data_IF_331927818147
#
_entry.id   IF_331927818147
#
_cell.length_a   1.000
_cell.length_b   1.000
_cell.length_c   1.000
_cell.angle_alpha   90.00
_cell.angle_beta   90.00
_cell.angle_gamma   90.00
#
_symmetry.space_group_name_H-M   'P 1'
#
loop_
_entity.id
_entity.type
_entity.pdbx_description
1 polymer ?
#
# COMPACT_ATOMS: atom_id res chain seq x y z
N UNK A 1 3.63 -22.47 -6.09
CA UNK A 1 2.60 -21.90 -6.39
C UNK A 1 2.68 -20.11 -6.26
N UNK A 2 2.57 -19.47 -7.38
CA UNK A 2 2.79 -18.04 -7.90
C UNK A 2 1.70 -17.53 -7.78
N UNK A 3 1.08 -16.81 -6.75
CA UNK A 3 -0.08 -15.90 -6.67
C UNK A 3 -0.16 -14.61 -7.18
N UNK A 4 -0.89 -15.11 -8.51
CA UNK A 4 -1.08 -13.84 -9.36
C UNK A 4 -2.25 -12.84 -8.76
N UNK A 5 -1.71 -11.89 -8.16
CA UNK A 5 -2.37 -10.83 -7.62
C UNK A 5 -2.73 -9.81 -8.64
N UNK A 6 -4.07 -9.87 -9.12
CA UNK A 6 -4.89 -8.81 -9.86
C UNK A 6 -4.91 -7.60 -9.37
N UNK A 7 -3.95 -6.68 -9.65
CA UNK A 7 -3.99 -5.54 -9.66
C UNK A 7 -5.16 -4.91 -10.53
N UNK A 8 -6.32 -4.41 -10.07
CA UNK A 8 -7.42 -3.08 -10.91
C UNK A 8 -6.36 -2.14 -11.47
N UNK A 9 -5.84 -1.54 -11.99
CA UNK A 9 -5.71 -0.97 -12.61
C UNK A 9 -6.40 -0.15 -13.14
N UNK A 10 -6.65 1.41 -12.10
CA UNK A 10 -7.39 2.41 -12.46
C UNK A 10 -7.20 3.28 -13.63
N UNK A 11 -7.71 2.96 -14.84
CA UNK A 11 -7.51 3.53 -16.17
C UNK A 11 -7.87 5.47 -15.74
N UNK A 12 -6.89 6.52 -16.12
CA UNK A 12 -7.39 7.55 -16.10
C UNK A 12 -8.33 7.90 -17.03
N UNK A 13 -9.39 8.29 -17.23
CA UNK A 13 -10.29 8.42 -17.88
C UNK A 13 -9.92 10.15 -18.82
N UNK A 14 -9.86 10.52 -19.65
CA UNK A 14 -9.46 11.59 -19.99
C UNK A 14 -10.99 12.24 -19.97
N UNK A 15 -10.94 13.04 -18.92
CA UNK A 15 -12.33 14.21 -18.55
C UNK A 15 -12.19 15.29 -20.12
N UNK A 16 -13.17 15.08 -20.82
CA UNK A 16 -13.58 16.27 -21.60
C UNK A 16 -14.32 17.28 -20.69
N UNK A 17 -13.48 18.37 -21.56
CA UNK A 17 -14.23 19.83 -21.33
C UNK A 17 -15.63 20.18 -21.09
N UNK A 18 -16.41 20.67 -20.14
CA UNK A 18 -17.30 20.98 -20.01
C UNK A 18 -17.06 22.25 -19.30
N UNK A 19 -17.38 23.72 -19.96
CA UNK A 19 -17.92 24.16 -19.27
C UNK A 19 -19.14 24.84 -18.02
N UNK A 20 -17.94 25.45 -17.29
CA UNK A 20 -18.41 25.82 -15.88
C UNK A 20 -19.31 27.03 -16.30
N UNK A 21 -20.99 27.16 -15.80
CA UNK A 21 -21.69 28.58 -14.77
C UNK A 21 -22.17 28.64 -13.90
N UNK A 22 -21.61 29.61 -13.59
CA UNK A 22 -21.84 30.14 -11.62
C UNK A 22 -22.97 30.17 -11.59
N UNK A 23 -23.66 29.96 -10.42
CA UNK A 23 -24.54 30.40 -9.22
C UNK A 23 -24.36 30.34 -8.61
N UNK A 24 -24.40 31.42 -7.62
CA UNK A 24 -24.37 32.13 -6.22
C UNK A 24 -26.02 31.68 -5.73
N UNK A 25 -25.69 31.10 -4.67
CA UNK A 25 -26.82 31.64 -3.66
C UNK A 25 -26.15 31.33 -2.37
N UNK A 26 -25.78 32.13 -1.40
CA UNK A 26 -26.65 32.43 0.15
C UNK A 26 -26.92 31.37 1.34
N UNK A 27 -25.74 31.62 1.75
CA UNK A 27 -26.69 30.72 3.30
C UNK A 27 -27.56 31.81 4.03
N UNK A 28 -28.46 31.18 5.02
CA UNK A 28 -29.17 31.94 5.99
C UNK A 28 -28.38 31.59 7.54
N UNK A 29 -27.70 32.67 8.25
CA UNK A 29 -27.46 32.40 9.89
C UNK A 29 -29.28 32.10 10.20
N UNK A 30 -28.70 31.72 11.80
CA UNK A 30 -29.96 31.97 12.98
C UNK A 30 -29.17 31.44 13.87
N UNK A 31 -29.45 32.56 14.65
CA UNK A 31 -29.15 32.92 16.37
C UNK A 31 -30.05 31.84 17.21
N UNK A 32 -29.83 31.58 18.50
CA UNK A 32 -30.89 30.73 19.33
C UNK A 32 -30.31 30.17 20.47
N UNK A 33 -30.03 31.21 21.58
CA UNK A 33 -29.35 30.89 22.82
C UNK A 33 -30.41 29.92 23.84
N UNK A 34 -29.62 29.79 24.94
CA UNK A 34 -30.21 29.57 26.38
C UNK A 34 -29.93 27.85 26.57
N UNK A 35 -29.32 27.06 27.55
CA UNK A 35 -29.22 27.53 28.97
C UNK A 35 -29.49 26.65 30.19
N UNK A 36 -28.72 27.01 30.96
CA UNK A 36 -29.02 25.12 32.32
C UNK A 36 -28.19 24.44 32.96
N UNK A 37 -27.34 24.31 33.34
CA UNK A 37 -26.75 24.50 34.68
C UNK A 37 -26.90 23.24 35.77
N UNK A 38 -25.97 22.47 36.56
CA UNK A 38 -26.16 21.98 37.63
C UNK A 38 -26.00 20.54 37.20
N UNK A 39 -25.29 19.90 37.97
CA UNK A 39 -24.62 19.62 39.20
C UNK A 39 -24.06 18.19 39.22
N UNK A 40 -22.78 17.97 39.90
CA UNK A 40 -22.59 17.88 41.14
C UNK A 40 -22.28 16.37 41.78
N UNK A 41 -21.50 15.69 42.25
CA UNK A 41 -20.90 15.13 43.29
C UNK A 41 -20.16 13.83 43.15
N UNK A 42 -19.01 14.11 43.79
CA UNK A 42 -17.86 13.11 44.52
C UNK A 42 -18.18 11.83 44.92
N UNK A 43 -17.56 10.96 44.76
CA UNK A 43 -16.99 10.23 46.03
C UNK A 43 -15.78 9.43 45.54
N UNK A 44 -14.20 9.45 46.19
CA UNK A 44 -13.35 8.97 46.63
C UNK A 44 -13.87 7.30 47.65
N UNK A 45 -13.58 6.57 47.07
CA UNK A 45 -13.06 5.49 48.17
C UNK A 45 -12.13 4.77 47.70
N UNK A 46 -10.94 4.77 48.73
CA UNK A 46 -9.85 3.91 48.94
C UNK A 46 -10.18 2.32 49.33
N UNK A 47 -9.31 1.55 49.28
CA UNK A 47 -9.80 0.17 49.78
C UNK A 47 -8.16 -0.85 49.57
N UNK A 48 -7.61 -0.73 50.23
CA UNK A 48 -6.24 -1.66 49.86
C UNK A 48 -6.71 -3.61 50.52
N UNK A 49 -5.53 -4.14 50.12
CA UNK A 49 -5.26 -5.69 50.80
C UNK A 49 -5.96 -6.76 50.41
N UNK A 50 -4.84 -7.57 50.51
CA UNK A 50 -4.97 -9.16 50.66
C UNK A 50 -4.50 -10.27 49.48
N UNK A 51 -3.84 -10.61 49.55
CA UNK A 51 -2.88 -11.77 49.02
C UNK A 51 -3.68 -13.23 48.95
N UNK A 52 -3.66 -14.09 48.54
CA UNK A 52 -3.85 -15.90 48.88
C UNK A 52 -2.95 -16.53 47.49
N UNK A 53 -1.90 -17.16 48.03
CA UNK A 53 -2.05 -18.34 47.29
C UNK A 53 -3.11 -19.54 46.80
N UNK A 54 -2.59 -20.13 45.83
CA UNK A 54 -3.25 -21.25 45.90
C UNK A 54 -3.07 -22.21 44.12
N UNK A 55 -1.81 -23.06 44.50
CA UNK A 55 -1.90 -23.92 43.57
C UNK A 55 -2.43 -24.91 42.91
N UNK A 56 -3.06 -24.42 41.57
CA UNK A 56 -3.39 -26.26 41.42
C UNK A 56 -2.72 -26.59 40.29
N UNK A 57 -1.79 -28.06 39.91
CA UNK A 57 -1.86 -28.73 39.10
C UNK A 57 -3.00 -29.11 37.99
N UNK A 58 -2.61 -28.93 36.87
CA UNK A 58 -3.25 -29.21 35.53
C UNK A 58 -2.78 -28.98 34.48
N UNK A 59 -2.55 -30.90 34.26
CA UNK A 59 -1.80 -31.24 32.70
C UNK A 59 -2.81 -31.08 31.49
N UNK A 60 -2.12 -30.29 30.88
CA UNK A 60 -3.20 -30.49 29.53
C UNK A 60 -2.57 -30.36 28.32
N UNK A 61 -2.24 -30.85 27.17
CA UNK A 61 -1.39 -31.21 25.94
C UNK A 61 -1.26 -29.84 25.56
N UNK A 62 0.49 -29.57 25.23
CA UNK A 62 0.81 -28.66 24.27
C UNK A 62 0.49 -28.85 22.89
N UNK A 63 -0.17 -28.40 22.17
CA UNK A 63 -0.29 -27.94 21.00
C UNK A 63 0.69 -27.59 20.78
N UNK A 64 2.11 -27.78 20.28
CA UNK A 64 3.57 -27.15 19.57
C UNK A 64 3.18 -26.00 18.33
N UNK A 65 2.68 -24.82 18.53
CA UNK A 65 2.82 -23.88 17.60
C UNK A 65 4.37 -23.52 17.36
N UNK A 66 5.10 -24.17 16.77
CA UNK A 66 6.80 -23.78 16.52
C UNK A 66 6.06 -23.19 15.05
N UNK A 67 5.81 -22.02 14.86
CA UNK A 67 5.79 -20.79 14.01
C UNK A 67 6.45 -19.26 14.52
N UNK A 68 7.33 -20.12 15.68
CA UNK A 68 8.14 -18.29 15.41
C UNK A 68 9.33 -18.14 14.44
N UNK A 69 9.14 -17.45 13.72
CA UNK A 69 9.89 -16.51 12.52
C UNK A 69 11.22 -16.69 13.26
N UNK A 70 12.49 -16.40 12.10
CA UNK A 70 13.91 -16.69 12.73
C UNK A 70 14.13 -15.41 13.80
N UNK A 71 13.96 -15.35 15.02
CA UNK A 71 14.93 -14.01 16.00
C UNK A 71 16.29 -13.35 15.62
N UNK A 72 15.30 -12.37 15.51
CA UNK A 72 16.02 -10.93 14.68
C UNK A 72 17.45 -11.14 14.90
N UNK A 73 18.63 -11.30 14.00
CA UNK A 73 19.62 -11.26 13.46
C UNK A 73 20.17 -9.71 14.08
N UNK A 74 21.34 -9.67 14.69
CA UNK A 74 21.55 -8.46 15.11
C UNK A 74 21.55 -7.53 13.79
N UNK A 75 21.59 -6.07 14.06
CA UNK A 75 21.38 -5.17 13.76
C UNK A 75 22.98 -4.77 12.59
N UNK A 76 23.66 -5.49 13.48
CA UNK A 76 25.46 -5.53 12.35
C UNK A 76 25.27 -6.71 11.76
N UNK A 77 24.31 -7.87 11.67
CA UNK A 77 24.43 -8.70 10.64
C UNK A 77 23.76 -8.75 9.49
N UNK A 78 22.67 -7.63 9.51
CA UNK A 78 21.84 -7.30 8.54
C UNK A 78 22.42 -6.32 7.13
N UNK A 79 23.48 -6.17 7.93
CA UNK A 79 24.43 -4.82 7.03
C UNK A 79 25.47 -5.47 6.38
N UNK A 80 25.73 -6.57 6.95
CA UNK A 80 27.40 -7.23 6.04
C UNK A 80 27.08 -7.46 4.87
N UNK A 81 28.40 -7.34 3.96
CA UNK A 81 28.06 -7.36 2.95
C UNK A 81 27.11 -6.36 1.91
N UNK A 82 26.19 -5.69 2.74
CA UNK A 82 25.83 -4.42 1.92
C UNK A 82 26.31 -3.15 2.05
N UNK A 83 27.07 -2.92 2.67
CA UNK A 83 27.92 -0.82 3.23
C UNK A 83 28.35 -0.77 1.77
N UNK A 84 28.49 -1.17 0.43
CA UNK A 84 28.49 -0.55 -0.88
C UNK A 84 27.09 0.05 -1.18
N UNK A 85 25.87 -0.56 -1.05
CA UNK A 85 24.49 -0.12 -1.12
C UNK A 85 24.32 1.01 -0.72
N UNK A 86 24.44 1.48 0.68
CA UNK A 86 24.80 2.37 1.99
C UNK A 86 25.67 3.13 1.45
N UNK A 87 26.26 2.98 0.72
CA UNK A 87 27.25 4.31 0.50
C UNK A 87 27.62 4.76 -0.84
N UNK A 88 26.71 4.47 -1.64
CA UNK A 88 26.98 4.64 -3.36
C UNK A 88 26.46 6.36 -2.77
N UNK A 89 26.86 6.68 -3.78
CA UNK A 89 26.46 7.86 -4.24
C UNK A 89 24.96 8.37 -4.58
N UNK A 90 24.20 9.23 -3.91
CA UNK A 90 22.87 9.24 -4.52
C UNK A 90 23.15 10.98 -5.00
N UNK A 91 22.89 10.99 -6.58
CA UNK A 91 22.70 11.91 -7.40
C UNK A 91 20.95 11.81 -7.81
N UNK A 92 20.51 12.88 -7.42
CA UNK A 92 19.31 13.74 -7.82
C UNK A 92 19.68 14.76 -8.96
N UNK A 93 18.51 14.34 -10.03
CA UNK A 93 18.52 15.70 -10.73
C UNK A 93 17.21 16.02 -11.52
N UNK A 94 16.91 16.61 -12.32
CA UNK A 94 14.94 17.41 -12.32
C UNK A 94 15.01 16.36 -12.96
N UNK A 95 13.24 16.14 -12.68
CA UNK A 95 12.91 15.02 -13.12
C UNK A 95 12.28 15.41 -14.78
N UNK A 96 12.35 14.77 -15.78
CA UNK A 96 11.47 14.88 -16.56
C UNK A 96 10.11 14.78 -16.67
N UNK A 97 9.34 15.58 -17.81
CA UNK A 97 8.29 15.76 -17.99
C UNK A 97 7.53 16.94 -17.18
N UNK A 98 6.54 17.73 -17.57
CA UNK A 98 6.25 19.25 -17.33
C UNK A 98 4.96 18.69 -16.01
N UNK A 99 4.32 17.87 -15.44
CA UNK A 99 3.74 17.47 -14.69
C UNK A 99 4.39 17.36 -13.02
N UNK A 100 6.11 17.35 -13.57
CA UNK A 100 7.13 16.78 -12.46
C UNK A 100 8.36 17.79 -12.31
N UNK A 101 8.04 19.66 -12.53
CA UNK A 101 8.43 20.57 -12.50
C UNK A 101 9.13 20.73 -10.59
N UNK A 102 10.17 21.17 -10.86
CA UNK A 102 10.21 21.35 -9.39
C UNK A 102 10.73 19.82 -8.33
N UNK A 103 10.52 19.14 -9.06
CA UNK A 103 10.75 17.39 -8.45
C UNK A 103 12.24 16.75 -8.79
N UNK A 104 12.64 16.20 -8.07
CA UNK A 104 13.87 15.83 -8.66
C UNK A 104 13.73 13.69 -8.49
N UNK A 105 14.84 13.34 -9.29
CA UNK A 105 14.86 12.37 -9.79
C UNK A 105 16.12 11.14 -9.54
N UNK A 106 16.22 10.17 -9.05
CA UNK A 106 17.24 9.35 -8.98
C UNK A 106 17.22 7.71 -9.06
N UNK A 107 18.10 7.00 -9.43
CA UNK A 107 18.57 5.55 -9.97
C UNK A 107 19.25 5.17 -8.63
N UNK A 108 19.10 4.28 -7.88
CA UNK A 108 19.58 3.86 -6.69
C UNK A 108 20.04 2.28 -7.09
N UNK A 109 21.30 1.56 -6.59
CA UNK A 109 21.35 0.45 -7.08
C UNK A 109 21.07 -0.29 -5.94
N UNK A 110 20.57 -1.60 -5.86
CA UNK A 110 20.04 -2.82 -5.10
C UNK A 110 20.86 -3.75 -5.08
N UNK A 111 20.74 -5.00 -4.15
CA UNK A 111 21.42 -6.31 -4.87
C UNK A 111 19.96 -6.71 -5.00
N UNK A 112 20.33 -7.49 -6.50
CA UNK A 112 19.24 -8.59 -7.16
C UNK A 112 18.91 -9.64 -5.85
N UNK A 113 19.33 -10.41 -5.22
CA UNK A 113 19.39 -11.21 -4.14
C UNK A 113 20.43 -10.56 -3.00
N UNK A 114 19.55 -10.28 -1.90
CA UNK A 114 20.15 -9.77 -0.73
C UNK A 114 20.62 -10.78 0.08
N UNK A 115 20.62 -12.41 -0.31
CA UNK A 115 21.46 -13.58 0.17
C UNK A 115 22.75 -13.24 -0.65
N UNK A 116 23.01 -12.52 -1.50
CA UNK A 116 23.73 -12.77 -2.27
C UNK A 116 24.29 -11.38 -2.70
N UNK A 117 24.94 -10.52 -1.25
CA UNK A 117 25.33 -9.08 -2.13
C UNK A 117 25.88 -8.53 -3.24
N UNK A 118 27.06 -9.30 -3.22
CA UNK A 118 28.03 -9.69 -4.22
C UNK A 118 27.79 -9.64 -5.65
N UNK A 119 26.55 -10.17 -6.03
CA UNK A 119 26.18 -10.97 -7.06
C UNK A 119 25.45 -9.69 -8.15
N UNK A 120 24.90 -10.36 -8.58
CA UNK A 120 23.83 -8.90 -9.94
C UNK A 120 22.99 -7.95 -8.80
N UNK A 121 23.30 -7.03 -9.65
CA UNK A 121 22.40 -5.41 -8.78
C UNK A 121 21.28 -5.22 -10.21
N UNK A 122 19.89 -4.42 -8.61
CA UNK A 122 18.58 -3.77 -10.20
C UNK A 122 18.83 -2.60 -9.39
N UNK A 123 18.57 -1.93 -10.59
CA UNK A 123 18.17 -0.19 -10.22
C UNK A 123 17.00 -0.05 -9.66
N UNK A 124 16.64 0.41 -8.69
CA UNK A 124 15.17 1.18 -7.65
C UNK A 124 15.32 2.83 -8.30
N UNK A 125 14.17 2.93 -9.15
CA UNK A 125 13.99 4.76 -9.24
C UNK A 125 13.19 5.31 -8.08
N UNK A 126 13.40 6.33 -7.84
CA UNK A 126 12.80 7.40 -7.04
C UNK A 126 12.57 8.80 -7.57
N UNK A 127 12.04 9.53 -6.93
CA UNK A 127 11.12 10.63 -6.99
C UNK A 127 11.38 11.29 -5.77
N UNK A 128 11.80 12.53 -5.73
CA UNK A 128 11.62 13.49 -4.52
C UNK A 128 10.77 14.85 -4.41
N UNK A 129 10.06 15.12 -3.60
CA UNK A 129 9.25 16.58 -4.13
C UNK A 129 10.10 17.42 -2.80
N UNK A 130 11.01 18.53 -2.87
CA UNK A 130 11.26 19.14 -1.91
C UNK A 130 11.12 19.09 -1.15
N UNK A 131 10.92 19.70 0.24
CA UNK A 131 10.24 21.02 1.11
C UNK A 131 10.14 22.01 0.56
N UNK A 132 9.21 22.72 0.94
CA UNK A 132 8.79 23.74 0.21
C UNK A 132 9.35 25.01 1.02
N UNK A 133 10.10 24.26 2.13
CA UNK A 133 10.80 25.64 3.55
C UNK A 133 12.47 25.41 3.29
N UNK A 134 12.63 24.52 2.08
CA UNK A 134 14.16 24.37 2.00
C UNK A 134 14.96 23.41 3.27
N UNK A 135 14.17 23.45 4.47
CA UNK A 135 14.77 22.77 5.30
C UNK A 135 14.29 21.73 6.05
N UNK A 136 13.96 20.11 5.38
CA UNK A 136 13.34 19.35 5.98
C UNK A 136 13.83 18.65 7.54
N UNK A 137 12.73 18.42 8.10
CA UNK A 137 12.81 17.47 9.09
C UNK A 137 13.19 16.41 8.86
N UNK A 138 13.01 15.48 7.86
CA UNK A 138 13.35 14.44 7.32
C UNK A 138 12.38 14.04 5.89
N UNK A 139 12.62 12.69 5.72
CA UNK A 139 12.14 12.33 4.35
C UNK A 139 10.44 11.68 5.18
N UNK A 140 9.45 11.92 4.19
CA UNK A 140 8.26 10.75 4.25
C UNK A 140 8.13 10.17 2.61
N UNK A 141 8.56 8.88 2.92
CA UNK A 141 8.13 7.96 2.02
C UNK A 141 7.23 7.52 1.83
N UNK A 142 6.47 7.71 0.37
CA UNK A 142 5.25 6.90 0.28
C UNK A 142 4.99 5.95 -0.94
N UNK A 143 3.85 4.86 -0.52
CA UNK A 143 3.69 3.89 -1.34
C UNK A 143 2.26 3.77 -1.70
N UNK A 144 1.28 3.65 -2.69
CA UNK A 144 0.22 3.69 -3.10
C UNK A 144 -0.58 2.28 -2.75
N UNK A 145 0.36 1.36 -2.97
CA UNK A 145 0.00 -0.22 -2.53
C UNK A 145 -0.29 -1.20 -3.84
N UNK A 146 -1.13 -1.70 -4.22
CA UNK A 146 -1.47 -2.76 -5.33
C UNK A 146 -1.19 -3.83 -5.61
N UNK A 147 -0.66 -4.58 -5.01
CA UNK A 147 1.11 -4.36 -5.15
C UNK A 147 0.62 -3.89 -6.30
N UNK A 148 2.24 -3.20 -6.97
CA UNK A 148 2.56 -2.64 -8.15
C UNK A 148 2.08 -1.38 -8.07
N UNK A 149 1.49 -0.89 -7.80
CA UNK A 149 1.26 0.57 -7.94
C UNK A 149 3.04 1.45 -8.21
N UNK A 150 2.92 2.60 -8.57
CA UNK A 150 4.30 3.58 -8.92
C UNK A 150 4.18 4.00 -7.62
N UNK A 151 5.16 4.49 -6.63
CA UNK A 151 5.59 5.05 -5.35
C UNK A 151 6.04 6.48 -6.16
N UNK A 152 6.19 6.61 -6.94
CA UNK A 152 6.68 8.11 -7.97
C UNK A 152 5.55 8.46 -8.26
N UNK A 153 4.39 8.00 -9.29
CA UNK A 153 3.46 8.79 -9.22
C UNK A 153 2.80 8.84 -8.11
N UNK A 154 2.58 8.31 -7.10
CA UNK A 154 2.08 8.78 -5.16
C UNK A 154 2.46 10.05 -5.03
N UNK A 155 3.99 9.74 -4.85
CA UNK A 155 5.07 11.09 -4.43
C UNK A 155 4.53 12.73 -5.48
N UNK A 156 3.71 12.37 -6.69
CA UNK A 156 3.95 13.43 -7.39
C UNK A 156 2.21 13.58 -7.21
N UNK A 157 1.02 12.60 -6.68
CA UNK A 157 -0.22 13.21 -7.00
C UNK A 157 -0.40 13.84 -5.41
N UNK A 158 0.46 13.12 -4.29
CA UNK A 158 0.46 13.81 -2.83
C UNK A 158 1.25 15.76 -2.51
N UNK A 159 2.20 15.60 -3.62
CA UNK A 159 2.42 16.50 -3.54
C UNK A 159 1.26 17.66 -3.86
N UNK A 160 0.60 17.67 -4.62
CA UNK A 160 -0.61 18.43 -5.06
C UNK A 160 -2.44 17.86 -3.59
N UNK A 161 -1.92 17.42 -2.70
CA UNK A 161 -3.02 17.29 -1.69
C UNK A 161 -2.95 17.10 -0.47
N UNK A 162 -1.08 17.32 -0.51
CA UNK A 162 -0.70 16.84 1.44
C UNK A 162 -1.20 18.51 2.01
N UNK A 163 -1.25 18.42 3.03
CA UNK A 163 -1.54 19.43 3.54
C UNK A 163 -0.22 20.52 4.04
N UNK A 164 -0.28 21.69 3.49
CA UNK A 164 1.00 22.61 3.38
C UNK A 164 2.26 22.27 4.18
N UNK A 165 1.83 22.30 5.49
CA UNK A 165 2.60 22.02 7.10
C UNK A 165 3.20 20.86 6.46
N UNK A 166 2.74 19.95 5.73
CA UNK A 166 3.42 18.33 5.82
C UNK A 166 4.15 18.72 4.28
N UNK A 167 4.38 19.61 3.37
CA UNK A 167 5.06 20.00 2.59
C UNK A 167 6.01 21.11 3.00
N UNK A 168 5.70 21.47 4.20
CA UNK A 168 7.11 22.39 4.43
C UNK A 168 8.14 21.89 4.92
N UNK A 169 7.67 20.55 6.16
CA UNK A 169 8.50 20.26 6.71
C UNK A 169 9.38 19.06 6.26
N UNK A 170 8.52 18.16 5.49
CA UNK A 170 9.18 17.06 4.66
C UNK A 170 9.17 16.80 3.37
N UNK A 171 10.58 16.18 3.29
CA UNK A 171 10.92 15.54 1.78
C UNK A 171 9.76 14.54 1.02
N UNK A 172 8.98 14.90 0.35
CA UNK A 172 8.32 13.63 -0.01
C UNK A 172 8.55 12.67 -0.80
N UNK A 173 8.93 11.77 -0.26
CA UNK A 173 10.00 10.71 -1.64
C UNK A 173 9.18 9.41 -1.64
N UNK A 174 8.62 9.11 -3.23
CA UNK A 174 8.61 8.00 -3.68
C UNK A 174 9.68 7.02 -4.85
N UNK A 175 9.46 5.98 -4.58
CA UNK A 175 9.92 4.95 -5.47
C UNK A 175 9.16 3.70 -5.78
N UNK A 176 9.54 3.63 -7.09
CA UNK A 176 8.61 2.50 -7.70
C UNK A 176 9.69 0.90 -7.05
N UNK A 177 8.94 0.14 -6.35
CA UNK A 177 9.10 -1.02 -5.70
C UNK A 177 10.40 -2.05 -6.60
N UNK A 178 10.98 -2.75 -6.39
CA UNK A 178 11.66 -3.65 -7.51
C UNK A 178 10.69 -4.56 -8.12
N UNK A 179 10.77 -4.77 -9.42
CA UNK A 179 9.46 -5.04 -10.16
C UNK A 179 8.42 -4.59 -11.10
N UNK A 180 8.87 -2.98 -10.58
CA UNK A 180 7.35 -1.90 -10.82
C UNK A 180 8.13 -0.92 -11.80
N UNK A 181 7.19 -0.56 -12.59
CA UNK A 181 7.66 0.58 -13.53
C UNK A 181 9.07 1.07 -13.92
N UNK A 182 9.57 2.32 -13.59
CA UNK A 182 10.87 2.22 -13.32
C UNK A 182 11.84 1.82 -12.96
N UNK A 183 11.44 0.72 -11.94
CA UNK A 183 12.69 0.01 -11.38
C UNK A 183 12.90 -1.43 -12.02
N UNK A 184 13.56 -1.58 -12.58
CA UNK A 184 13.79 -3.09 -13.56
C UNK A 184 12.42 -3.66 -13.79
N UNK A 185 11.52 -3.21 -14.48
CA UNK A 185 9.98 -3.58 -14.55
C UNK A 185 10.65 -5.58 -14.82
N UNK A 186 9.10 -6.13 -14.10
CA UNK A 186 8.70 -7.30 -14.63
C UNK A 186 8.05 -7.40 -15.74
N UNK A 187 8.50 -7.57 -17.09
CA UNK A 187 7.44 -8.06 -18.33
C UNK A 187 7.20 -9.56 -18.49
N UNK A 188 5.46 -9.86 -18.80
CA UNK A 188 5.15 -10.94 -18.80
C UNK A 188 4.92 -11.02 -20.54
N UNK A 189 4.11 -10.32 -20.87
CA UNK A 189 3.59 -9.94 -22.40
C UNK A 189 3.39 -8.65 -22.63
N UNK A 190 3.29 -8.81 -24.33
CA UNK A 190 3.20 -7.08 -24.24
C UNK A 190 1.63 -6.34 -24.06
N UNK A 191 1.43 -5.46 -24.51
CA UNK A 191 0.16 -4.57 -23.49
C UNK A 191 -1.24 -5.30 -24.49
N UNK A 192 -0.98 -5.83 -25.92
CA UNK A 192 -2.16 -6.07 -26.29
C UNK A 192 -2.65 -7.68 -25.40
N UNK A 193 -1.77 -8.73 -25.51
CA UNK A 193 -1.61 -9.48 -24.71
C UNK A 193 -2.51 -9.38 -23.03
N UNK A 194 -1.89 -8.29 -22.33
CA UNK A 194 -2.09 -8.37 -21.39
C UNK A 194 -3.23 -7.34 -21.35
N UNK A 195 -3.94 -6.74 -21.95
CA UNK A 195 -5.25 -5.79 -22.25
C UNK A 195 -6.82 -7.12 -22.54
N UNK A 196 -6.10 -8.13 -23.82
CA UNK A 196 -7.10 -9.54 -23.91
C UNK A 196 -6.83 -10.32 -22.38
N UNK A 197 -5.98 -10.56 -22.25
CA UNK A 197 -6.06 -11.26 -20.41
C UNK A 197 -6.90 -10.78 -19.40
N UNK A 198 -6.96 -9.05 -19.27
CA UNK A 198 -7.38 -8.75 -18.24
C UNK A 198 -8.40 -7.37 -18.28
N UNK A 199 -8.71 -7.41 -19.52
CA UNK A 199 -9.81 -6.35 -20.14
C UNK A 199 -10.79 -6.78 -20.72
N UNK A 200 -11.10 -7.67 -21.64
CA UNK A 200 -11.61 -7.99 -23.04
C UNK A 200 -12.02 -9.50 -22.84
N UNK A 201 -11.15 -10.32 -21.42
CA UNK A 201 -11.73 -11.42 -21.57
C UNK A 201 -12.83 -12.03 -20.95
N UNK A 202 -14.21 -12.34 -21.23
CA UNK A 202 -15.63 -12.80 -20.78
C UNK A 202 -15.50 -14.46 -20.36
N UNK A 203 -15.03 -14.90 -19.54
CA UNK A 203 -14.63 -16.24 -19.12
C UNK A 203 -15.82 -16.95 -18.24
N UNK A 204 -16.50 -17.94 -18.63
CA UNK A 204 -17.88 -17.65 -18.01
C UNK A 204 -17.38 -19.08 -16.81
N UNK A 205 -17.17 -18.67 -15.94
CA UNK A 205 -16.50 -18.88 -14.53
C UNK A 205 -17.70 -20.26 -13.73
N UNK A 206 -18.69 -20.31 -14.11
CA UNK A 206 -19.64 -21.43 -14.01
C UNK A 206 -19.71 -22.54 -14.79
N UNK A 207 -18.81 -22.52 -15.93
CA UNK A 207 -18.51 -23.77 -16.95
C UNK A 207 -17.15 -24.41 -16.25
N UNK A 208 -17.17 -25.45 -16.74
CA UNK A 208 -15.73 -26.30 -17.04
C UNK A 208 -14.59 -25.59 -18.27
N UNK A 209 -15.40 -25.53 -18.93
CA UNK A 209 -14.29 -24.99 -20.30
C UNK A 209 -14.35 -23.61 -19.96
N UNK A 210 -14.83 -22.86 -19.37
CA UNK A 210 -14.58 -21.14 -18.91
C UNK A 210 -13.35 -21.02 -17.81
N UNK A 211 -13.29 -21.80 -16.90
CA UNK A 211 -12.70 -22.48 -15.94
C UNK A 211 -11.48 -22.37 -16.57
N UNK A 212 -11.69 -23.22 -17.49
CA UNK A 212 -10.36 -23.75 -18.35
C UNK A 212 -9.54 -22.59 -19.33
N UNK A 213 -10.19 -22.46 -20.22
CA UNK A 213 -9.74 -21.23 -20.96
C UNK A 213 -9.36 -20.12 -20.27
N UNK A 214 -9.71 -19.93 -18.77
CA UNK A 214 -8.99 -18.74 -17.97
C UNK A 214 -7.51 -19.26 -17.05
N UNK A 215 -7.74 -20.37 -16.96
CA UNK A 215 -6.37 -21.14 -16.48
C UNK A 215 -5.43 -21.24 -18.04
N UNK A 216 -5.50 -21.59 -18.76
CA UNK A 216 -4.91 -21.68 -20.04
C UNK A 216 -4.23 -20.09 -20.11
N UNK A 217 -5.14 -19.19 -20.03
CA UNK A 217 -5.01 -18.00 -20.21
C UNK A 217 -3.59 -17.65 -19.14
N UNK A 218 -4.24 -17.58 -17.86
CA UNK A 218 -3.25 -17.16 -16.84
C UNK A 218 -1.74 -17.86 -17.23
N UNK A 219 -1.87 -19.69 -17.40
CA UNK A 219 -0.47 -19.81 -17.46
C UNK A 219 -0.03 -19.65 -18.63
N UNK A 220 -0.38 -18.58 -19.97
CA UNK A 220 0.11 -18.13 -20.98
C UNK A 220 1.08 -17.00 -20.73
N UNK A 221 0.09 -16.16 -19.55
CA UNK A 221 1.18 -14.84 -18.91
C UNK A 221 2.06 -15.18 -17.87
N UNK A 222 2.11 -16.04 -17.42
CA UNK A 222 2.71 -16.53 -16.55
C UNK A 222 4.23 -17.22 -17.30
N UNK A 223 4.24 -18.46 -18.17
CA UNK A 223 4.66 -18.89 -18.99
C UNK A 223 5.76 -17.59 -19.56
N UNK A 224 4.86 -16.30 -20.17
CA UNK A 224 5.64 -14.79 -20.38
C UNK A 224 6.45 -14.21 -19.42
N UNK A 225 6.10 -14.71 -18.13
CA UNK A 225 6.71 -13.82 -16.96
C UNK A 225 8.11 -14.66 -16.75
N UNK A 226 8.46 -15.86 -16.53
CA UNK A 226 8.89 -16.99 -16.41
C UNK A 226 10.08 -17.14 -17.54
N UNK A 227 9.46 -16.13 -18.76
CA UNK A 227 10.44 -16.31 -20.09
C UNK A 227 11.23 -14.86 -19.87
N UNK A 228 10.59 -13.99 -20.13
CA UNK A 228 11.23 -12.22 -19.93
C UNK A 228 11.50 -11.81 -18.82
N UNK A 229 11.33 -12.25 -17.50
CA UNK A 229 11.98 -11.80 -16.31
C UNK A 229 12.35 -13.08 -15.33
N UNK A 230 12.62 -14.03 -16.06
CA UNK A 230 12.80 -15.13 -14.97
C UNK A 230 14.07 -15.08 -13.42
N UNK A 231 14.62 -14.62 -13.70
CA UNK A 231 16.00 -14.11 -13.32
C UNK A 231 15.50 -13.28 -12.00
N UNK A 232 14.61 -12.19 -12.39
CA UNK A 232 13.45 -11.40 -11.31
C UNK A 232 12.76 -11.60 -10.31
N UNK A 233 11.95 -12.75 -10.90
CA UNK A 233 10.65 -12.86 -10.31
C UNK A 233 11.18 -13.72 -9.19
N UNK A 234 11.68 -14.42 -8.60
CA UNK A 234 12.02 -15.00 -7.10
C UNK A 234 12.33 -13.77 -6.47
N UNK A 235 12.65 -12.12 -6.62
CA UNK A 235 13.11 -11.53 -5.82
C UNK A 235 12.34 -10.12 -5.62
N UNK A 236 11.11 -10.78 -6.63
CA UNK A 236 10.03 -8.97 -6.21
C UNK A 236 9.24 -9.21 -5.07
N UNK A 237 9.75 -9.84 -3.69
CA UNK A 237 8.47 -10.45 -2.63
C UNK A 237 8.84 -9.12 -1.83
N UNK A 238 7.80 -8.93 -1.50
CA UNK A 238 8.04 -7.56 0.19
C UNK A 238 8.72 -7.54 1.13
N UNK A 239 9.47 -8.65 1.46
CA UNK A 239 10.73 -8.56 2.16
C UNK A 239 11.94 -7.58 1.40
N UNK A 240 12.07 -8.50 0.63
CA UNK A 240 13.02 -7.58 -0.57
C UNK A 240 13.31 -6.42 -0.96
N UNK A 241 11.80 -6.04 -1.10
CA UNK A 241 10.94 -4.04 -1.15
C UNK A 241 11.00 -3.66 -0.04
N UNK A 242 10.96 -4.44 1.59
CA UNK A 242 11.49 -3.88 2.31
C UNK A 242 12.49 -3.58 2.77
N UNK A 243 13.74 -3.86 1.94
CA UNK A 243 14.76 -3.86 2.37
C UNK A 243 15.54 -2.69 1.36
N UNK A 244 14.87 -3.06 0.05
CA UNK A 244 14.97 -1.64 -0.57
C UNK A 244 14.86 -0.52 0.31
N UNK A 245 13.93 -0.60 1.19
CA UNK A 245 13.54 0.74 1.29
C UNK A 245 14.58 1.08 2.63
N UNK A 246 14.80 0.53 3.24
CA UNK A 246 15.40 0.66 4.22
C UNK A 246 17.04 1.09 3.65
N UNK A 247 17.66 0.53 2.31
CA UNK A 247 18.62 1.45 1.56
C UNK A 247 18.66 2.48 0.88
N UNK A 248 16.99 3.12 0.72
CA UNK A 248 16.76 3.93 0.23
C UNK A 248 16.88 5.12 1.93
N UNK A 249 16.35 4.63 2.83
CA UNK A 249 16.18 5.78 4.21
C UNK A 249 17.97 6.09 4.37
N UNK A 250 18.71 5.02 4.28
CA UNK A 250 19.90 5.13 4.23
C UNK A 250 20.55 6.42 3.79
N UNK A 251 19.90 6.22 2.17
CA UNK A 251 20.86 7.42 1.23
C UNK A 251 20.30 8.25 1.15
N UNK A 252 19.54 9.03 1.30
CA UNK A 252 18.55 10.03 1.68
C UNK A 252 18.96 10.76 3.59
N UNK A 253 19.86 9.97 3.98
CA UNK A 253 20.11 10.46 5.66
C UNK A 253 19.26 10.19 6.33
N UNK A 254 18.11 9.98 6.44
CA UNK A 254 17.35 9.89 7.58
C UNK A 254 17.52 8.51 8.19
N UNK A 255 17.57 8.77 9.91
CA UNK A 255 17.90 8.15 10.58
C UNK A 255 16.72 6.59 10.90
N UNK A 256 15.36 7.32 10.55
CA UNK A 256 14.30 6.60 10.87
C UNK A 256 13.38 6.69 9.79
N UNK A 257 12.48 5.89 9.26
CA UNK A 257 11.64 5.93 8.00
C UNK A 257 10.75 6.66 8.63
N UNK A 258 9.71 7.47 8.22
CA UNK A 258 8.70 7.86 8.45
C UNK A 258 7.88 7.67 7.18
N UNK A 259 7.09 6.83 7.44
CA UNK A 259 6.56 6.03 6.03
C UNK A 259 4.57 6.94 5.94
N UNK A 260 3.83 6.84 4.70
CA UNK A 260 2.17 6.70 4.93
C UNK A 260 2.07 5.50 3.43
N UNK A 261 1.85 5.20 4.05
CA UNK A 261 1.28 3.44 2.88
C UNK A 261 0.07 3.07 2.88
N UNK A 262 -0.29 3.10 1.76
CA UNK A 262 -2.02 2.63 1.37
C UNK A 262 -2.13 1.22 1.21
N UNK A 263 -3.14 0.41 1.44
CA UNK A 263 -3.39 -0.62 0.98
C UNK A 263 -2.45 -2.05 0.86
N UNK A 264 -1.98 -2.29 -0.15
CA UNK A 264 -0.43 -3.23 0.31
C UNK A 264 0.28 -2.33 0.47
N UNK A 265 0.70 -1.44 0.37
CA UNK A 265 1.43 -0.60 1.17
C UNK A 265 1.69 -0.75 2.45
N UNK A 266 0.84 -1.13 3.07
CA UNK A 266 0.06 -1.34 4.68
C UNK A 266 1.41 -2.51 5.19
N UNK A 267 1.55 -3.57 4.19
CA UNK A 267 1.84 -4.94 4.49
C UNK A 267 3.86 -4.42 3.95
N UNK A 268 3.70 -3.78 2.93
CA UNK A 268 4.95 -3.17 2.87
C UNK A 268 5.94 -2.48 4.41
N UNK A 269 5.04 -1.75 4.64
CA UNK A 269 5.52 -0.83 5.63
C UNK A 269 5.64 -1.57 7.53
N UNK A 270 4.67 -2.84 7.11
CA UNK A 270 4.66 -3.71 8.16
C UNK A 270 5.63 -4.51 7.94
N UNK A 271 6.13 -4.79 7.00
CA UNK A 271 7.41 -5.98 6.68
C UNK A 271 8.48 -5.00 7.33
N UNK A 272 8.43 -4.15 6.58
CA UNK A 272 9.75 -3.25 7.07
C UNK A 272 9.99 -3.02 8.41
N UNK A 273 8.37 -2.66 9.54
CA UNK A 273 8.75 -2.71 11.17
C UNK A 273 9.20 -3.47 11.50
N UNK A 274 9.03 -5.20 10.88
CA UNK A 274 9.44 -6.20 11.04
C UNK A 274 10.91 -6.57 11.23
N UNK A 275 11.38 -6.43 10.03
CA UNK A 275 12.76 -6.25 9.39
C UNK A 275 13.86 -4.94 10.68
N UNK A 276 13.31 -4.18 10.53
CA UNK A 276 13.90 -3.24 11.33
C UNK A 276 13.26 -1.98 12.28
N UNK A 277 12.91 -2.79 13.24
CA UNK A 277 12.07 -2.16 14.23
C UNK A 277 12.62 -0.74 14.75
N UNK A 278 13.97 -0.56 15.39
CA UNK A 278 14.57 0.44 15.69
C UNK A 278 14.80 1.52 14.41
N UNK A 279 14.90 1.39 13.00
CA UNK A 279 14.45 1.99 12.12
C UNK A 279 13.71 2.80 11.75
N UNK A 280 12.30 2.26 12.57
CA UNK A 280 11.12 3.06 11.81
C UNK A 280 10.62 4.56 13.11
N UNK A 281 10.21 5.26 12.38
CA UNK A 281 9.82 6.48 12.77
C UNK A 281 8.32 6.61 13.21
N UNK A 282 7.79 8.00 11.95
CA UNK A 282 6.48 7.70 12.37
C UNK A 282 6.00 7.34 10.89
N UNK A 283 4.86 6.43 11.16
CA UNK A 283 4.41 5.48 10.79
C UNK A 283 2.55 5.55 10.32
N UNK A 284 2.15 5.87 9.12
CA UNK A 284 0.80 6.16 9.12
C UNK A 284 0.20 4.71 7.80
N UNK A 285 -0.49 3.42 8.32
CA UNK A 285 -1.10 2.96 7.15
C UNK A 285 -2.03 2.70 6.79
N UNK A 286 -2.93 3.05 5.90
CA UNK A 286 -4.19 3.27 5.97
C UNK A 286 -4.41 2.22 4.70
N UNK A 287 -5.57 1.75 5.23
CA UNK A 287 -6.53 0.51 4.97
C UNK A 287 -5.50 -0.74 4.76
N UNK A 288 -5.14 -0.90 6.41
CA UNK A 288 -4.13 -2.42 6.91
C UNK A 288 -4.92 -3.31 6.27
N UNK A 289 -3.69 -4.01 5.86
CA UNK A 289 -3.96 -5.72 4.90
C UNK A 289 -3.50 -6.39 6.24
N UNK A 290 -4.77 -7.34 6.55
CA UNK A 290 -4.22 -8.31 7.82
C UNK A 290 -3.41 -9.72 7.13
N UNK A 291 -1.85 -9.58 7.60
CA UNK A 291 -1.36 -10.61 6.79
C UNK A 291 -0.68 -11.73 7.58
N UNK A 292 -1.90 -12.13 8.41
CA UNK A 292 -1.92 -13.91 8.97
C UNK A 292 -2.96 -14.10 8.22
N UNK A 293 -4.03 -13.29 6.94
CA UNK A 293 -4.61 -13.79 5.60
C UNK A 293 -3.80 -14.60 4.90
N UNK A 294 -4.14 -16.02 4.12
CA UNK A 294 -3.83 -16.35 2.89
C UNK A 294 -4.54 -15.56 1.99
N UNK A 295 -3.90 -15.28 0.87
CA UNK A 295 -4.66 -14.64 -0.32
C UNK A 295 -5.90 -15.33 -0.64
N UNK A 296 -6.25 -16.35 -0.61
CA UNK A 296 -7.52 -16.48 -1.11
C UNK A 296 -8.71 -15.91 -0.04
N UNK A 297 -8.25 -16.00 1.20
CA UNK A 297 -8.95 -15.55 2.32
C UNK A 297 -9.14 -14.45 2.41
N UNK A 298 -8.41 -13.49 1.59
CA UNK A 298 -8.25 -12.14 1.90
C UNK A 298 -9.16 -11.60 0.96
N UNK A 299 -8.84 -12.13 -0.83
CA UNK A 299 -9.60 -11.90 -1.50
C UNK A 299 -11.42 -11.91 -1.07
N UNK A 300 -11.82 -13.42 -0.34
CA UNK A 300 -12.95 -13.66 -0.39
C UNK A 300 -13.79 -12.18 1.08
N UNK A 301 -12.98 -12.24 2.23
CA UNK A 301 -13.32 -11.22 3.01
C UNK A 301 -13.45 -9.39 2.39
N UNK A 302 -12.00 -9.32 1.49
CA UNK A 302 -13.11 -7.85 0.52
C UNK A 302 -13.70 -8.15 -0.36
N UNK A 303 -14.08 -9.28 -1.01
CA UNK A 303 -15.03 -9.62 -1.90
C UNK A 303 -16.67 -8.97 -0.89
N UNK A 304 -16.57 -9.50 0.06
CA UNK A 304 -17.84 -9.82 0.85
C UNK A 304 -17.52 -7.83 1.73
N UNK A 305 -16.58 -7.27 2.00
CA UNK A 305 -16.78 -6.13 2.66
C UNK A 305 -17.42 -5.13 1.59
N UNK A 306 -16.92 -5.65 -0.17
CA UNK A 306 -17.32 -4.61 -1.33
C UNK A 306 -19.17 -5.06 -1.36
N UNK A 307 -19.41 -6.20 -1.69
CA UNK A 307 -20.89 -6.35 -1.42
C UNK A 307 -21.68 -6.12 -0.32
N UNK A 308 -21.34 -5.54 1.38
CA UNK A 308 -21.48 -4.96 2.45
C UNK A 308 -21.60 -3.84 1.94
N UNK A 309 -20.52 -2.92 1.23
CA UNK A 309 -20.79 -1.39 1.55
C UNK A 309 -21.46 -0.97 0.22
N UNK A 310 -21.44 -1.64 -0.89
CA UNK A 310 -22.22 -1.38 -2.12
C UNK A 310 -23.46 -1.67 -1.63
N UNK A 311 -24.41 -2.55 -0.90
CA UNK A 311 -25.56 -2.92 -0.14
C UNK A 311 -26.09 -1.62 0.55
N UNK A 312 -25.08 -0.95 1.52
CA UNK A 312 -25.15 0.31 2.12
C UNK A 312 -25.65 1.08 1.29
N UNK A 313 -24.32 1.96 0.07
CA UNK A 313 -24.90 3.08 -1.24
C UNK A 313 -26.51 2.39 -2.08
N UNK A 314 -26.58 1.02 -1.94
CA UNK A 314 -27.89 0.79 -2.67
C UNK A 314 -28.98 1.54 -2.02
N UNK A 315 -28.95 0.72 -0.26
CA UNK A 315 -30.01 1.30 -0.12
C UNK A 315 -30.26 3.22 0.48
N UNK A 316 -29.30 3.50 0.62
CA UNK A 316 -29.24 4.87 0.62
C UNK A 316 -29.95 5.71 -0.30
N UNK A 317 -29.56 4.62 -2.02
CA UNK A 317 -30.03 5.36 -3.50
C UNK A 317 -31.18 5.51 -3.22
N UNK A 318 -31.73 3.58 -2.95
CA UNK A 318 -33.41 3.42 -2.95
C UNK A 318 -34.05 4.15 -1.98
N UNK A 319 -33.46 4.66 -0.53
CA UNK A 319 -34.45 5.56 0.35
C UNK A 319 -34.59 6.90 -0.48
N UNK A 320 -33.17 7.52 -1.38
CA UNK A 320 -33.50 8.65 -1.46
C UNK A 320 -34.63 8.58 -2.92
N UNK A 321 -35.17 7.68 -3.34
CA UNK A 321 -36.24 7.97 -4.00
C UNK A 321 -36.39 7.79 -5.77
N UNK A 322 -35.03 8.33 -6.25
CA UNK A 322 -34.67 8.14 -7.24
C UNK A 322 -33.46 7.40 -7.77
N UNK A 323 -33.55 6.23 -7.56
CA UNK A 323 -32.26 5.08 -7.52
C UNK A 323 -32.59 4.99 -8.94
N UNK A 324 -31.17 5.36 -9.77
CA UNK A 324 -31.14 4.82 -11.28
C UNK A 324 -30.65 3.12 -11.23
N UNK A 325 -30.61 2.60 -10.22
CA UNK A 325 -30.34 0.98 -9.57
C UNK A 325 -31.59 0.15 -10.09
N UNK A 326 -32.39 0.82 -9.96
CA UNK A 326 -33.93 0.45 -9.25
C UNK A 326 -34.51 0.88 -7.93
N UNK A 327 -35.53 -0.14 -7.88
CA UNK A 327 -36.60 0.35 -6.27
C UNK A 327 -36.06 -0.59 -5.10
N UNK A 328 -35.37 -1.59 -5.26
CA UNK A 328 -35.30 -1.96 -4.21
C UNK A 328 -33.36 -2.44 -3.93
N UNK A 329 -33.08 -2.36 -2.82
CA UNK A 329 -31.87 -3.02 -3.04
C UNK A 329 -31.16 -4.35 -3.22
N UNK A 330 -32.20 -4.70 -3.58
CA UNK A 330 -31.87 -6.54 -4.26
C UNK A 330 -31.71 -6.07 -5.87
N UNK A 331 -33.00 -5.37 -6.28
CA UNK A 331 -32.89 -5.16 -7.46
C UNK A 331 -31.47 -4.03 -8.00
N UNK A 332 -30.77 -3.50 -7.50
CA UNK A 332 -29.69 -2.73 -7.55
C UNK A 332 -28.33 -3.64 -7.34
N UNK A 333 -28.70 -4.49 -6.41
CA UNK A 333 -27.45 -5.50 -6.40
C UNK A 333 -27.53 -6.61 -7.83
N UNK A 334 -29.01 -6.85 -8.60
CA UNK A 334 -28.29 -7.66 -9.60
C UNK A 334 -28.23 -6.86 -10.76
N UNK A 335 -28.66 -5.74 -11.09
CA UNK A 335 -28.00 -4.51 -12.07
C UNK A 335 -26.16 -4.16 -12.42
N UNK A 336 -25.97 -4.72 -10.88
CA UNK A 336 -24.25 -4.38 -11.06
C UNK A 336 -23.78 -5.49 -11.33
N UNK A 337 -23.91 -6.99 -11.37
CA UNK A 337 -23.38 -7.81 -11.73
C UNK A 337 -23.71 -8.68 -13.03
#
# INVERSE_FOLDING_TARGET
MIGVSLALGATSAQAGTVASTSAASASPSADGRNGGSNGGANSSNNGSNGGANSSNNGSNGGVNNSNRGPKGAGETDALKGLEKFYRQNLTWSECKGKDRAGMQCANVKVPLDYKKPDGKTIAIAMLKVPAKSGKPIGSLFVNPGGPGGSGIEEAARLSKSLKPEMLDKYDVVGFDPRGVDASSPVKCADTASLNAFFLDADYDLSTAKGRQEQRDAAKKIADGCEKRSGELLPHVGTESAARDMDVLRGLVGDKKLNYLGFSYGTELGGMYADLFPKKVGRMVLDGAVDTQLGNARMLYEGTLSVDKSFGRYAKRCVDGGKCALGTTVKAAKKKMR
#
